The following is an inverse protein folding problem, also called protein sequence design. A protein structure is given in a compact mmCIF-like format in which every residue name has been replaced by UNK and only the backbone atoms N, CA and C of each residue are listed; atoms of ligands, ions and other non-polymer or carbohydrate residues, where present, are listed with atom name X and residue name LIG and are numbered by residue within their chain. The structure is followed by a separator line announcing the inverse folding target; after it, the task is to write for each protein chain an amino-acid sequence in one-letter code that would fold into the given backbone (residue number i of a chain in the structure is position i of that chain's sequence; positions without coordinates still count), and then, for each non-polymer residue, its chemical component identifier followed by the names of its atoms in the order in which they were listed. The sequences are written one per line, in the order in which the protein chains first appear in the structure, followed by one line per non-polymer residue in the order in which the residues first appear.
data_IF_765076144096
#
_entry.id   IF_765076144096
#
_cell.length_a   1.000
_cell.length_b   1.000
_cell.length_c   1.000
_cell.angle_alpha   90.00
_cell.angle_beta   90.00
_cell.angle_gamma   90.00
#
_symmetry.space_group_name_H-M   'P 1'
#
loop_
_entity.id
_entity.type
_entity.pdbx_description
1 polymer ?
#
# COMPACT_ATOMS: atom_id res chain seq x y z
N UNK A 1 3.43 2.90 -26.48
CA UNK A 1 4.00 1.07 -26.55
C UNK A 1 5.05 0.53 -25.52
N UNK A 2 4.76 0.72 -24.56
CA UNK A 2 6.22 0.33 -23.36
C UNK A 2 6.86 -1.18 -23.91
N UNK A 3 8.27 -0.63 -24.12
CA UNK A 3 9.25 -1.67 -24.75
C UNK A 3 8.73 -3.33 -23.71
N UNK A 4 9.06 -4.56 -24.47
CA UNK A 4 8.67 -6.03 -23.33
C UNK A 4 9.44 -5.99 -21.99
N UNK A 5 10.70 -5.62 -22.15
CA UNK A 5 11.38 -5.21 -20.74
C UNK A 5 10.59 -4.35 -19.64
N UNK A 6 10.36 -2.90 -20.28
CA UNK A 6 9.06 -2.56 -19.48
C UNK A 6 8.40 -2.75 -18.62
N UNK A 7 7.06 -3.54 -19.35
CA UNK A 7 6.36 -3.94 -19.42
C UNK A 7 6.45 -5.31 -17.99
N UNK A 8 7.63 -6.27 -18.47
CA UNK A 8 8.19 -7.13 -17.95
C UNK A 8 8.41 -6.91 -16.03
N UNK A 9 9.61 -5.31 -16.31
CA UNK A 9 9.53 -5.39 -14.54
C UNK A 9 7.91 -4.44 -14.11
N UNK A 10 7.12 -4.30 -14.88
CA UNK A 10 6.43 -4.11 -14.30
C UNK A 10 5.23 -5.22 -13.21
N UNK A 11 4.72 -6.44 -14.39
CA UNK A 11 5.11 -7.17 -14.12
C UNK A 11 5.58 -8.06 -12.48
N UNK A 12 6.91 -8.09 -12.64
CA UNK A 12 7.33 -8.37 -10.97
C UNK A 12 7.26 -7.50 -10.23
N UNK A 13 7.51 -6.76 -10.32
CA UNK A 13 7.14 -5.68 -9.18
C UNK A 13 5.59 -5.56 -8.74
N UNK A 14 4.56 -5.59 -9.63
CA UNK A 14 2.93 -5.98 -9.57
C UNK A 14 3.09 -6.89 -8.37
N UNK A 15 3.67 -7.99 -8.90
CA UNK A 15 3.24 -9.24 -8.26
C UNK A 15 4.14 -9.61 -7.01
N UNK A 16 5.15 -8.60 -6.65
CA UNK A 16 6.12 -8.44 -5.46
C UNK A 16 6.75 -9.60 -5.70
N UNK A 17 7.27 -9.76 -6.41
CA UNK A 17 8.52 -10.96 -6.61
C UNK A 17 9.96 -10.39 -6.49
N UNK A 18 10.48 -11.81 -5.83
CA UNK A 18 11.62 -10.86 -5.22
C UNK A 18 12.75 -10.50 -5.34
N UNK A 19 12.69 -10.61 -6.86
CA UNK A 19 14.40 -9.48 -7.25
C UNK A 19 13.33 -8.21 -7.86
N UNK A 20 12.02 -7.68 -7.71
CA UNK A 20 11.74 -6.10 -7.33
C UNK A 20 11.98 -5.64 -6.44
N UNK A 21 11.42 -6.66 -5.26
CA UNK A 21 11.03 -6.49 -3.28
C UNK A 21 12.65 -6.10 -2.49
N UNK A 22 13.35 -7.41 -3.06
CA UNK A 22 14.72 -7.08 -2.73
C UNK A 22 15.54 -6.00 -2.60
N UNK A 23 16.12 -4.82 -3.62
CA UNK A 23 16.32 -3.84 -3.26
C UNK A 23 15.29 -2.85 -2.38
N UNK A 24 13.94 -2.91 -2.62
CA UNK A 24 13.44 -1.78 -1.71
C UNK A 24 13.85 -2.26 -0.12
N UNK A 25 13.34 -3.44 0.26
CA UNK A 25 14.06 -4.16 1.39
C UNK A 25 15.36 -3.57 1.68
N UNK A 26 16.37 -3.74 1.02
CA UNK A 26 17.96 -4.20 1.81
C UNK A 26 18.90 -3.76 0.55
N UNK A 27 18.28 -3.28 -0.04
CA UNK A 27 19.57 -2.10 -1.20
C UNK A 27 20.25 -1.12 -1.10
N UNK A 28 21.19 -1.25 -1.87
CA UNK A 28 22.04 0.01 -1.81
C UNK A 28 21.47 1.66 -2.28
N UNK A 29 21.91 2.77 -1.87
CA UNK A 29 20.89 4.21 -2.67
C UNK A 29 21.41 4.10 -3.45
N UNK A 30 21.98 3.53 -4.45
CA UNK A 30 22.03 3.53 -5.97
C UNK A 30 21.00 2.64 -6.79
N UNK A 31 21.01 1.70 -6.03
CA UNK A 31 19.79 0.75 -6.12
C UNK A 31 18.20 1.60 -6.00
N UNK A 32 18.19 2.22 -4.94
CA UNK A 32 17.02 2.77 -4.63
C UNK A 32 16.76 3.98 -5.28
N UNK A 33 18.13 4.99 -5.68
CA UNK A 33 17.74 6.13 -6.84
C UNK A 33 17.58 5.65 -7.69
N UNK A 34 18.08 4.53 -8.62
CA UNK A 34 17.85 3.68 -9.47
C UNK A 34 15.94 3.64 -9.85
N UNK A 35 15.70 3.06 -8.46
CA UNK A 35 14.38 2.36 -8.69
C UNK A 35 13.10 3.63 -8.81
N UNK A 36 13.50 4.25 -7.49
CA UNK A 36 13.15 5.82 -7.86
C UNK A 36 12.70 6.60 -8.87
N UNK A 37 14.00 6.62 -9.78
CA UNK A 37 13.58 6.64 -11.31
C UNK A 37 12.90 6.34 -11.97
N UNK A 38 12.57 5.10 -11.91
CA UNK A 38 11.80 3.90 -13.03
C UNK A 38 10.56 4.52 -12.57
N UNK A 39 10.30 3.98 -10.83
CA UNK A 39 9.20 4.39 -10.48
C UNK A 39 8.26 5.95 -10.90
N UNK A 40 9.12 7.16 -11.15
CA UNK A 40 8.75 8.18 -11.43
C UNK A 40 8.50 8.83 -12.96
N UNK A 41 9.65 8.62 -13.85
CA UNK A 41 9.42 7.94 -15.30
C UNK A 41 8.32 7.22 -15.64
N UNK A 42 8.03 6.31 -15.00
CA UNK A 42 7.19 5.24 -15.65
C UNK A 42 5.79 5.68 -15.84
N UNK A 43 5.02 5.80 -16.62
CA UNK A 43 3.51 6.49 -16.10
C UNK A 43 2.81 5.66 -15.85
N UNK A 44 1.84 6.01 -14.04
CA UNK A 44 0.88 5.13 -14.09
C UNK A 44 0.09 4.02 -15.08
N UNK A 45 -0.40 5.16 -16.23
CA UNK A 45 -0.87 4.24 -16.99
C UNK A 45 -0.71 2.91 -17.31
N UNK A 46 0.76 2.59 -17.82
CA UNK A 46 1.06 1.67 -17.85
C UNK A 46 1.62 0.40 -16.73
N UNK A 47 1.43 0.63 -15.59
CA UNK A 47 1.12 -0.11 -14.62
C UNK A 47 -0.67 -0.48 -14.52
N UNK A 48 -1.44 0.35 -15.25
CA UNK A 48 -2.84 0.02 -15.45
C UNK A 48 -2.94 -1.12 -16.27
N UNK A 49 -2.40 -0.62 -17.80
CA UNK A 49 -2.48 -1.66 -18.66
C UNK A 49 -1.92 -2.77 -18.48
N UNK A 50 -0.83 -3.07 -17.18
CA UNK A 50 -0.15 -4.49 -16.80
C UNK A 50 -1.09 -5.47 -16.71
N UNK A 51 -1.84 -4.32 -15.18
CA UNK A 51 -2.86 -4.86 -14.18
C UNK A 51 -4.12 -5.57 -14.81
N UNK A 52 -4.82 -4.72 -16.08
CA UNK A 52 -5.69 -5.32 -16.81
C UNK A 52 -5.78 -6.96 -17.35
N UNK A 53 -4.12 -7.20 -17.87
CA UNK A 53 -4.13 -8.23 -18.33
C UNK A 53 -3.75 -9.67 -17.60
N UNK A 54 -3.65 -8.76 -15.63
CA UNK A 54 -3.31 -10.05 -15.20
C UNK A 54 -4.60 -10.61 -14.15
N UNK A 55 -5.72 -10.14 -14.93
CA UNK A 55 -7.45 -10.74 -14.44
C UNK A 55 -7.07 -12.27 -13.65
N UNK A 56 -6.35 -13.32 -14.57
CA UNK A 56 -6.53 -14.75 -13.99
C UNK A 56 -5.22 -15.00 -13.22
N UNK A 57 -4.49 -14.36 -13.01
CA UNK A 57 -3.16 -14.83 -12.11
C UNK A 57 -3.05 -13.93 -10.72
N UNK A 58 -4.49 -13.41 -9.96
CA UNK A 58 -4.94 -12.52 -9.03
C UNK A 58 -5.10 -13.76 -7.74
N UNK A 59 -4.31 -13.64 -7.28
CA UNK A 59 -3.58 -14.34 -5.13
C UNK A 59 -4.97 -14.11 -4.66
N UNK A 60 -5.43 -15.58 -4.42
CA UNK A 60 -6.74 -15.81 -3.61
C UNK A 60 -6.42 -14.91 -2.27
N UNK A 61 -7.55 -14.28 -1.59
CA UNK A 61 -8.03 -12.97 -0.77
C UNK A 61 -7.62 -13.71 0.14
N UNK A 62 -7.29 -13.24 1.36
CA UNK A 62 -7.12 -13.21 2.99
C UNK A 62 -7.58 -11.99 3.43
N UNK A 63 -7.75 -12.15 4.95
CA UNK A 63 -7.86 -11.07 5.74
C UNK A 63 -7.16 -10.32 6.13
N UNK A 64 -5.92 -10.74 5.87
CA UNK A 64 -4.77 -9.92 6.59
C UNK A 64 -3.71 -8.99 4.92
N UNK A 65 -4.87 -9.15 3.66
CA UNK A 65 -4.71 -8.35 2.64
C UNK A 65 -5.37 -7.17 2.72
N UNK A 66 -6.66 -7.10 3.42
CA UNK A 66 -7.24 -5.91 3.05
C UNK A 66 -6.91 -5.00 4.23
N UNK A 67 -6.67 -3.76 3.26
CA UNK A 67 -6.09 -2.30 4.06
C UNK A 67 -6.95 -2.44 4.98
N UNK A 68 -6.55 -1.91 6.21
CA UNK A 68 -6.73 -0.63 7.27
C UNK A 68 -5.84 -0.43 7.92
N UNK A 69 -5.88 1.41 7.67
CA UNK A 69 -5.32 2.23 8.31
C UNK A 69 -6.17 3.44 8.69
N UNK A 70 -5.56 4.47 9.65
CA UNK A 70 -6.41 5.39 10.38
C UNK A 70 -5.67 7.03 9.37
N UNK A 71 -5.07 7.09 8.54
CA UNK A 71 -3.86 8.13 7.90
C UNK A 71 -2.42 7.90 6.78
N UNK A 72 -3.42 8.17 5.80
CA UNK A 72 -2.14 7.76 4.58
C UNK A 72 -0.88 8.41 4.92
N UNK A 73 -0.60 10.17 5.14
CA UNK A 73 0.44 10.54 5.03
C UNK A 73 1.40 10.00 6.54
N UNK A 74 0.65 9.70 7.88
CA UNK A 74 1.37 9.40 8.78
C UNK A 74 1.79 8.08 8.79
N UNK A 75 1.38 7.11 8.02
CA UNK A 75 1.45 5.41 8.13
C UNK A 75 3.09 5.89 6.25
N UNK A 76 2.30 6.30 5.53
CA UNK A 76 3.27 5.98 4.28
C UNK A 76 4.37 7.53 4.75
N UNK A 77 4.32 8.22 5.28
CA UNK A 77 5.24 9.31 5.26
C UNK A 77 5.87 9.39 6.79
N UNK A 78 5.27 9.89 7.68
CA UNK A 78 5.67 9.96 9.28
C UNK A 78 6.22 9.09 9.84
N UNK A 79 5.95 8.18 9.57
CA UNK A 79 6.25 6.96 10.82
C UNK A 79 8.22 6.45 9.72
N UNK A 80 8.31 6.69 8.91
CA UNK A 80 9.92 6.24 8.14
C UNK A 80 10.30 7.14 8.95
N UNK A 81 9.95 8.61 9.20
CA UNK A 81 10.64 9.98 9.76
C UNK A 81 11.07 9.93 11.43
N UNK A 82 10.44 9.08 12.29
CA UNK A 82 10.16 8.87 13.31
C UNK A 82 11.69 7.65 13.31
N UNK A 83 11.33 6.28 12.56
CA UNK A 83 12.09 5.37 12.65
C UNK A 83 13.08 5.75 11.92
N UNK A 84 13.92 6.72 11.39
CA UNK A 84 15.22 6.98 11.00
C UNK A 84 15.85 7.32 12.17
N UNK A 85 15.45 7.79 13.28
CA UNK A 85 15.70 8.44 14.78
C UNK A 85 15.69 7.03 15.69
N UNK A 86 15.45 6.07 15.08
CA UNK A 86 15.41 4.76 16.18
C UNK A 86 15.89 4.09 15.99
N UNK A 87 17.07 3.40 16.25
CA UNK A 87 18.23 2.13 15.94
C UNK A 87 17.73 1.10 16.20
N UNK A 88 17.13 1.17 17.42
CA UNK A 88 16.34 -0.54 17.61
C UNK A 88 14.74 -0.67 16.83
N UNK A 89 14.24 0.26 15.72
CA UNK A 89 12.78 0.35 15.59
C UNK A 89 12.11 0.70 17.11
N UNK A 90 10.77 0.72 16.82
CA UNK A 90 9.52 0.81 17.30
C UNK A 90 8.65 -0.07 17.85
N UNK A 91 8.15 -0.58 18.89
CA UNK A 91 6.86 -1.40 19.05
C UNK A 91 5.60 -0.19 18.37
N UNK A 92 4.42 -0.93 18.14
CA UNK A 92 3.21 -0.31 18.04
C UNK A 92 3.03 0.49 18.63
N UNK A 93 2.83 0.75 20.20
CA UNK A 93 2.73 1.26 21.57
C UNK A 93 3.64 2.54 20.71
N UNK A 94 5.37 2.29 20.75
CA UNK A 94 5.73 3.75 20.83
C UNK A 94 5.58 4.19 19.13
N UNK A 95 5.25 3.65 18.47
CA UNK A 95 4.80 4.21 17.14
C UNK A 95 3.53 5.22 17.50
N UNK A 96 2.36 4.44 17.94
CA UNK A 96 0.91 5.17 18.61
C UNK A 96 1.07 6.32 19.21
N UNK A 97 1.94 6.38 20.28
CA UNK A 97 2.31 6.91 21.26
C UNK A 97 2.72 8.59 20.12
N UNK A 98 3.67 8.62 19.47
CA UNK A 98 4.64 9.17 18.75
C UNK A 98 3.30 10.10 17.49
N UNK A 99 2.36 8.79 17.07
CA UNK A 99 1.32 9.62 16.28
C UNK A 99 0.33 10.04 16.11
N UNK A 100 -0.24 9.80 17.49
CA UNK A 100 -1.32 9.99 17.44
C UNK A 100 -1.88 10.73 19.08
N UNK A 101 -2.37 11.55 19.37
CA UNK A 101 -2.94 12.34 20.47
C UNK A 101 -4.67 11.47 21.19
N UNK A 102 -4.02 10.04 21.57
CA UNK A 102 -5.05 9.15 21.98
C UNK A 102 -5.53 9.20 23.32
N UNK A 103 -6.18 9.26 24.52
CA UNK A 103 -6.70 9.21 25.64
C UNK A 103 -6.09 7.63 26.64
N UNK A 104 -6.27 6.89 25.61
CA UNK A 104 -6.68 5.24 25.67
C UNK A 104 -5.24 4.51 25.13
N UNK A 105 -4.54 3.55 25.90
CA UNK A 105 -3.28 2.89 25.45
C UNK A 105 -3.44 1.96 24.25
N UNK A 106 -4.89 1.37 24.34
CA UNK A 106 -5.62 0.29 23.54
C UNK A 106 -5.79 1.05 21.98
N UNK A 107 -6.51 2.61 22.20
CA UNK A 107 -6.34 3.11 20.76
C UNK A 107 -4.93 3.31 20.07
N UNK A 108 -3.95 4.13 20.89
CA UNK A 108 -2.76 4.70 21.09
C UNK A 108 -2.09 2.72 19.94
N UNK A 109 -2.11 1.85 21.08
CA UNK A 109 -1.55 0.73 20.60
C UNK A 109 -1.87 0.10 18.92
N UNK A 110 -3.58 0.18 19.08
CA UNK A 110 -4.04 -0.52 17.39
C UNK A 110 -4.00 0.80 15.88
N UNK A 111 -3.68 2.09 16.49
CA UNK A 111 -3.24 3.30 15.91
C UNK A 111 -2.04 2.66 15.09
N UNK A 112 -1.33 2.44 16.02
CA UNK A 112 0.57 2.45 15.48
C UNK A 112 0.59 1.16 14.65
N UNK A 113 0.25 -0.25 15.16
CA UNK A 113 -0.15 -1.04 14.14
C UNK A 113 -0.80 -1.00 12.97
N UNK A 114 -2.02 0.10 12.67
CA UNK A 114 -2.29 0.20 11.41
C UNK A 114 -2.03 1.04 10.31
N UNK A 115 -0.81 1.74 10.93
CA UNK A 115 0.25 2.97 10.58
C UNK A 115 1.43 1.89 9.78
N UNK A 116 2.04 1.03 10.90
CA UNK A 116 3.05 0.14 10.29
C UNK A 116 2.61 -0.81 9.37
N UNK A 117 1.16 -1.22 9.38
CA UNK A 117 0.47 -2.25 8.14
C UNK A 117 0.43 -1.74 6.81
N UNK A 118 0.26 0.16 7.13
CA UNK A 118 0.12 0.17 5.14
C UNK A 118 1.32 0.64 5.14
N UNK A 119 2.65 1.22 6.06
CA UNK A 119 3.66 1.37 5.44
C UNK A 119 4.48 0.20 4.85
N UNK A 120 4.00 -1.20 6.02
CA UNK A 120 4.51 -2.32 5.37
C UNK A 120 4.60 -3.05 3.56
N UNK A 121 2.55 -2.60 3.49
CA UNK A 121 2.09 -2.66 2.40
C UNK A 121 3.07 -2.21 1.22
N UNK A 122 3.71 -0.67 1.50
CA UNK A 122 4.61 -0.10 0.58
C UNK A 122 5.95 -0.11 0.79
N UNK A 123 6.47 -1.33 1.65
CA UNK A 123 7.79 -2.28 1.89
C UNK A 123 8.41 -1.24 2.15
N UNK A 124 7.90 0.04 3.23
CA UNK A 124 8.68 1.16 3.70
C UNK A 124 9.32 0.85 5.30
N UNK A 125 8.61 -0.62 5.56
CA UNK A 125 9.02 -1.16 6.67
C UNK A 125 9.03 -2.47 6.77
N UNK A 126 9.70 -2.95 7.72
CA UNK A 126 9.57 -4.43 7.86
C UNK A 126 9.47 -4.51 9.50
N UNK A 127 8.70 -6.40 9.98
CA UNK A 127 8.36 -5.93 11.19
C UNK A 127 9.41 -7.68 11.65
N UNK A 128 9.88 -7.43 12.77
CA UNK A 128 10.72 -9.08 13.45
C UNK A 128 8.98 -8.71 14.31
N UNK A 129 9.01 -10.36 13.60
CA UNK A 129 8.08 -11.22 14.24
C UNK A 129 7.79 -11.56 15.92
N UNK A 130 9.33 -11.32 16.33
CA UNK A 130 9.18 -11.87 17.45
C UNK A 130 8.40 -11.08 18.62
N UNK A 131 8.24 -11.16 20.16
CA UNK A 131 7.20 -10.95 20.11
C UNK A 131 7.66 -9.80 21.74
N UNK A 132 7.53 -8.39 21.97
CA UNK A 132 6.36 -7.40 21.37
C UNK A 132 7.03 -7.12 19.59
N UNK A 133 6.14 -7.00 18.61
CA UNK A 133 6.31 -6.60 17.34
C UNK A 133 7.08 -5.64 17.28
N UNK A 134 8.33 -5.49 16.67
CA UNK A 134 9.71 -4.23 16.38
C UNK A 134 9.20 -3.84 15.23
N UNK A 135 9.09 -2.47 14.85
CA UNK A 135 9.17 -1.78 13.07
C UNK A 135 9.94 -1.32 13.09
N UNK A 136 11.32 -2.07 11.78
CA UNK A 136 11.78 -1.57 11.49
C UNK A 136 12.53 -0.60 10.16
N UNK A 137 12.74 0.47 9.42
CA UNK A 137 12.93 1.16 8.33
C UNK A 137 13.45 -0.01 7.59
N UNK A 138 13.01 0.15 6.38
CA UNK A 138 13.46 -0.55 4.88
C UNK A 138 14.42 0.30 4.24
N UNK A 139 15.39 -0.18 3.66
CA UNK A 139 16.04 0.55 2.66
C UNK A 139 15.12 2.02 2.12
N UNK A 140 14.31 1.22 1.50
CA UNK A 140 13.49 2.19 0.80
C UNK A 140 12.83 3.14 1.97
N UNK A 141 12.09 2.76 2.88
CA UNK A 141 11.56 3.46 3.11
C UNK A 141 12.38 4.50 4.19
N UNK A 142 13.91 4.43 4.58
CA UNK A 142 14.54 5.32 4.71
C UNK A 142 14.93 6.21 3.61
N UNK A 143 15.19 5.36 2.05
CA UNK A 143 15.44 6.71 0.85
C UNK A 143 14.38 7.89 0.67
N UNK A 144 12.99 7.28 0.61
CA UNK A 144 12.02 8.04 0.73
C UNK A 144 11.68 9.00 1.80
N UNK A 145 12.44 9.37 2.72
CA UNK A 145 12.05 10.44 3.97
C UNK A 145 12.88 11.54 3.52
N UNK A 146 14.07 12.14 2.33
CA UNK A 146 14.46 12.62 1.61
C UNK A 146 13.22 13.31 0.60
N UNK A 147 11.90 13.04 0.60
CA UNK A 147 11.25 13.69 -0.17
C UNK A 147 9.67 13.69 0.82
N UNK A 148 9.32 14.36 0.40
CA UNK A 148 7.89 15.38 0.78
C UNK A 148 7.07 14.51 0.97
N UNK A 149 5.57 13.94 1.18
CA UNK A 149 4.47 13.27 0.83
C UNK A 149 3.83 13.33 -0.29
N UNK A 150 4.47 14.80 -0.91
CA UNK A 150 3.76 15.42 -2.52
C UNK A 150 4.74 15.24 -3.51
N UNK A 151 5.41 15.13 -2.95
CA UNK A 151 6.74 14.86 -4.35
C UNK A 151 7.01 12.98 -4.48
N UNK A 152 6.78 12.15 -3.16
CA UNK A 152 6.60 10.90 -3.13
C UNK A 152 5.57 10.30 -3.79
N UNK A 153 4.13 11.15 -3.92
CA UNK A 153 3.41 10.84 -4.01
C UNK A 153 2.80 9.64 -5.42
N UNK A 154 3.22 10.21 -6.46
CA UNK A 154 2.97 9.14 -7.50
C UNK A 154 3.89 7.85 -7.46
N UNK A 155 5.16 8.23 -6.93
CA UNK A 155 5.72 6.90 -5.90
C UNK A 155 4.85 5.64 -5.28
N UNK A 156 4.37 6.10 -4.05
CA UNK A 156 3.06 5.75 -3.10
C UNK A 156 2.05 5.16 -3.78
N UNK A 157 1.38 5.85 -4.86
CA UNK A 157 0.59 5.28 -6.03
C UNK A 157 0.57 3.85 -6.19
N UNK A 158 1.95 3.85 -6.74
CA UNK A 158 2.36 2.66 -7.47
C UNK A 158 2.98 1.73 -6.65
N UNK A 159 3.46 1.76 -5.79
CA UNK A 159 3.70 1.07 -4.84
C UNK A 159 2.40 0.09 -3.96
N UNK A 160 1.00 0.86 -3.79
CA UNK A 160 -0.04 0.52 -3.28
C UNK A 160 -0.49 -0.01 -4.18
N UNK A 161 -0.44 -0.38 -5.65
CA UNK A 161 -0.43 -1.19 -6.93
C UNK A 161 -0.47 -2.91 -6.79
N UNK A 162 0.41 -3.01 -5.51
CA UNK A 162 1.07 -4.28 -5.22
C UNK A 162 0.16 -4.96 -4.39
N UNK A 163 -0.98 -4.28 -3.55
CA UNK A 163 -1.50 -5.28 -2.82
C UNK A 163 -2.50 -5.55 -2.84
N UNK A 164 -2.82 -6.76 -2.76
CA UNK A 164 -4.04 -8.13 -3.93
C UNK A 164 -5.52 -7.43 -3.89
N UNK A 165 -5.82 -6.35 -2.33
CA UNK A 165 -7.21 -6.44 -2.79
C UNK A 165 -7.57 -5.14 -3.59
N UNK A 166 -6.25 -4.41 -3.19
CA UNK A 166 -6.44 -3.12 -4.49
C UNK A 166 -6.47 -3.57 -6.68
N UNK A 167 -5.34 -4.90 -6.04
CA UNK A 167 -5.36 -5.14 -7.51
C UNK A 167 -6.93 -5.78 -7.94
N UNK A 168 -7.35 -6.87 -7.11
CA UNK A 168 -8.76 -7.19 -7.94
C UNK A 168 -9.61 -6.13 -8.12
N UNK A 169 -9.93 -5.57 -7.36
CA UNK A 169 -10.83 -4.24 -7.67
C UNK A 169 -10.41 -3.30 -8.62
N UNK A 170 -9.48 -2.88 -8.68
CA UNK A 170 -9.14 -1.97 -10.23
C UNK A 170 -8.93 -3.22 -11.22
N UNK A 171 -8.80 -4.26 -11.49
CA UNK A 171 -8.64 -5.37 -12.52
C UNK A 171 -10.50 -5.41 -13.04
N UNK A 172 -11.27 -6.28 -11.96
CA UNK A 172 -12.39 -6.18 -11.70
C UNK A 172 -13.38 -4.96 -12.58
N UNK A 173 -12.89 -3.74 -12.01
CA UNK A 173 -13.16 -2.56 -12.55
C UNK A 173 -13.11 -1.76 -13.69
N UNK A 174 -11.99 -2.52 -14.26
CA UNK A 174 -11.03 -1.50 -15.42
C UNK A 174 -12.44 -2.65 -16.87
N UNK A 175 -13.21 -4.25 -16.20
CA UNK A 175 -13.91 -4.36 -17.16
C UNK A 175 -15.37 -4.70 -16.79
N UNK A 176 -15.95 -4.16 -15.99
CA UNK A 176 -16.58 -3.53 -15.99
C UNK A 176 -17.19 -3.39 -14.37
N UNK A 177 -18.79 -3.28 -13.80
CA UNK A 177 -18.70 -3.18 -12.68
C UNK A 177 -18.78 -4.02 -11.53
N UNK A 178 -17.86 -3.72 -10.33
CA UNK A 178 -17.24 -4.42 -9.41
C UNK A 178 -17.78 -4.13 -7.75
N UNK A 179 -19.05 -4.91 -7.34
CA UNK A 179 -18.86 -4.93 -5.31
C UNK A 179 -18.05 -4.88 -4.60
N UNK A 180 -17.69 -4.30 -4.29
CA UNK A 180 -16.43 -4.29 -2.65
C UNK A 180 -17.23 -5.60 -2.00
N UNK A 181 -18.04 -5.14 -1.16
CA UNK A 181 -18.85 -6.26 -0.74
C UNK A 181 -18.45 -7.91 -1.24
N UNK A 182 -18.70 -8.32 -2.39
CA UNK A 182 -18.63 -9.56 -2.77
C UNK A 182 -17.56 -10.06 -3.09
N UNK A 183 -17.13 -9.03 -3.28
CA UNK A 183 -14.69 -9.36 -3.32
C UNK A 183 -14.22 -9.57 -2.01
N UNK A 184 -14.79 -8.97 -0.60
CA UNK A 184 -13.98 -9.28 0.80
C UNK A 184 -15.36 -9.89 1.39
N UNK A 185 -16.47 -11.12 0.51
CA UNK A 185 -17.06 -11.93 1.58
C UNK A 185 -16.78 -12.66 2.66
N UNK A 186 -15.73 -13.07 2.39
CA UNK A 186 -14.85 -13.77 3.15
C UNK A 186 -14.53 -13.16 4.40
N UNK A 187 -15.20 -12.29 4.79
CA UNK A 187 -15.01 -11.24 5.90
C UNK A 187 -16.07 -11.27 6.73
N UNK A 188 -15.79 -11.00 8.09
CA UNK A 188 -17.62 -10.57 8.94
C UNK A 188 -17.90 -9.17 8.77
N UNK A 189 -19.28 -9.54 8.46
CA UNK A 189 -20.01 -7.78 8.41
C UNK A 189 -19.14 -6.39 8.71
N UNK A 190 -18.91 -6.53 10.06
CA UNK A 190 -18.18 -5.57 10.91
C UNK A 190 -16.85 -5.21 10.30
N UNK A 191 -15.79 -6.40 10.06
CA UNK A 191 -14.80 -6.31 9.54
C UNK A 191 -15.03 -5.38 7.90
N UNK A 192 -15.69 -5.47 7.11
CA UNK A 192 -15.95 -5.31 5.85
C UNK A 192 -16.62 -3.78 5.97
N UNK A 193 -17.70 -3.91 6.76
CA UNK A 193 -17.54 -2.19 6.67
C UNK A 193 -16.76 -1.06 7.49
N UNK A 194 -15.78 -1.64 8.42
CA UNK A 194 -14.33 -1.42 8.79
C UNK A 194 -13.03 -0.82 7.93
N UNK A 195 -13.15 -1.61 6.93
CA UNK A 195 -12.10 -1.70 6.01
C UNK A 195 -12.44 -1.07 4.51
N UNK A 196 -13.57 -0.95 4.43
CA UNK A 196 -14.49 -0.18 2.86
C UNK A 196 -13.84 1.06 3.30
N UNK A 197 -13.59 2.27 3.98
CA UNK A 197 -13.09 3.19 4.16
C UNK A 197 -11.52 3.40 4.03
N UNK A 198 -10.99 2.41 4.11
CA UNK A 198 -9.16 2.44 3.60
C UNK A 198 -9.15 2.06 2.80
N UNK A 199 -10.02 0.82 1.89
CA UNK A 199 -9.76 0.72 0.44
C UNK A 199 -10.08 1.76 -0.27
N UNK A 200 -11.48 1.91 0.18
CA UNK A 200 -11.97 3.47 -0.94
C UNK A 200 -11.04 4.50 -0.87
N UNK A 201 -10.67 5.33 0.11
CA UNK A 201 -9.62 5.61 0.38
C UNK A 201 -8.43 5.38 -0.48
N UNK A 202 -7.36 4.00 -0.63
CA UNK A 202 -6.33 4.12 -1.71
C UNK A 202 -6.72 3.80 -2.86
N UNK A 203 -7.59 3.49 -3.53
CA UNK A 203 -8.21 3.80 -4.54
C UNK A 203 -8.35 4.59 -5.16
N UNK A 204 -8.90 5.69 -4.65
CA UNK A 204 -9.36 6.75 -4.54
C UNK A 204 -7.87 8.21 -4.90
N UNK A 205 -7.10 7.67 -3.98
CA UNK A 205 -5.63 8.06 -4.10
C UNK A 205 -5.00 7.53 -5.00
N UNK A 206 -4.43 6.52 -5.24
CA UNK A 206 -4.48 5.71 -6.55
C UNK A 206 -4.59 6.43 -7.94
N UNK A 207 -6.13 6.69 -7.94
CA UNK A 207 -7.35 7.15 -9.30
C UNK A 207 -7.17 8.37 -9.73
N UNK A 208 -6.77 8.99 -8.05
CA UNK A 208 -7.17 10.96 -8.63
C UNK A 208 -5.98 11.29 -9.06
N UNK A 209 -6.06 12.28 -9.94
CA UNK A 209 -5.18 12.56 -10.67
C UNK A 209 -4.32 12.30 -12.03
N UNK A 210 -5.39 10.92 -12.68
CA UNK A 210 -4.92 9.94 -13.82
C UNK A 210 -5.89 10.05 -14.86
N UNK A 211 -5.52 9.80 -15.88
CA UNK A 211 -6.92 9.32 -17.10
C UNK A 211 -7.87 8.71 -16.82
N UNK A 212 -7.91 7.57 -15.46
CA UNK A 212 -8.38 6.69 -15.42
C UNK A 212 -9.22 7.15 -13.84
N UNK A 213 -9.45 8.02 -13.58
CA UNK A 213 -10.13 8.25 -12.33
C UNK A 213 -11.68 8.02 -12.45
N UNK A 214 -12.63 8.14 -13.89
CA UNK A 214 -13.90 7.32 -14.08
C UNK A 214 -14.29 6.13 -13.60
N UNK A 215 -13.09 5.16 -13.63
CA UNK A 215 -13.49 3.43 -12.73
C UNK A 215 -13.66 3.67 -11.49
N UNK A 216 -13.96 4.88 -11.08
CA UNK A 216 -14.97 5.45 -9.52
C UNK A 216 -16.03 5.11 -9.52
N UNK A 217 -16.63 4.93 -11.07
CA UNK A 217 -18.30 4.85 -11.03
C UNK A 217 -18.47 3.10 -11.35
N UNK A 218 -17.71 2.52 -11.56
CA UNK A 218 -17.77 0.79 -11.70
C UNK A 218 -17.47 0.54 -10.56
N UNK A 219 -16.97 0.99 -9.28
CA UNK A 219 -17.23 0.57 -8.06
C UNK A 219 -17.96 0.25 -6.85
N UNK A 220 -18.97 -0.41 -6.91
CA UNK A 220 -20.18 -0.29 -5.68
C UNK A 220 -19.51 -0.59 -4.45
N UNK A 221 -19.80 0.53 -3.43
CA UNK A 221 -19.29 0.73 -2.14
C UNK A 221 -20.34 0.26 -0.92
N UNK A 222 -21.62 0.21 -1.58
CA UNK A 222 -22.77 0.02 -0.84
C UNK A 222 -22.36 -1.73 0.24
N UNK A 223 -23.12 -1.52 1.54
CA UNK A 223 -23.02 -3.05 2.06
C UNK A 223 -24.18 -3.10 2.53
N UNK A 224 -24.96 -4.18 2.14
CA UNK A 224 -26.16 -4.68 2.87
C UNK A 224 -26.00 -5.48 3.88
N UNK A 225 -26.68 -4.32 4.85
CA UNK A 225 -26.85 -5.14 6.72
C UNK A 225 -28.43 -5.87 6.37
N UNK A 226 -28.73 -6.75 6.07
CA UNK A 226 -29.58 -7.75 6.96
C UNK A 226 -29.27 -7.47 8.80
#
# INVERSE_FOLDING_TARGET
MGTTKESHYIYKFLRSDAESISPLLSGSMEEQEGIYKILTSTPIESFFECLMKMTSELPSLNSSQIPCFSNMEKGASRLNELLLFSKNGLTFEQIGYQLIKAKSNCAKIKYGENQAKLALMMSLVSFDKKRPIVVYPTAWGTYLTRFSFEEKKNVLKKLLLRNPCIQHILCLAFHGVVSYQKVVSFLSKTSIVRRRTSVKYLITFILNDTERKDILKNIEWKIEVD
#
